data_IF_838340960726
#
_entry.id   IF_838340960726
#
_cell.length_a   1.000
_cell.length_b   1.000
_cell.length_c   1.000
_cell.angle_alpha   90.00
_cell.angle_beta   90.00
_cell.angle_gamma   90.00
#
_symmetry.space_group_name_H-M   'P 1'
#
loop_
_entity.id
_entity.type
_entity.pdbx_description
1 polymer ?
#
# COMPACT_ATOMS: atom_id res chain seq x y z
N UNK A 1 36.15 -21.68 4.13
CA UNK A 1 35.23 -23.09 4.48
C UNK A 1 33.86 -22.53 3.71
N UNK A 2 34.04 -22.03 2.65
CA UNK A 2 32.87 -21.83 2.08
C UNK A 2 32.23 -22.70 0.59
N UNK A 3 31.53 -24.05 1.10
CA UNK A 3 31.23 -25.02 0.42
C UNK A 3 30.51 -24.49 -1.12
N UNK A 4 30.59 -25.00 -1.85
CA UNK A 4 29.84 -24.89 -3.68
C UNK A 4 28.86 -24.26 -3.55
N UNK A 5 27.98 -24.86 -2.46
CA UNK A 5 26.45 -24.81 -2.89
C UNK A 5 25.58 -23.84 -2.23
N UNK A 6 25.95 -22.84 -1.82
CA UNK A 6 25.81 -21.61 -1.11
C UNK A 6 25.37 -20.33 -1.94
N UNK A 7 24.19 -20.07 -2.46
CA UNK A 7 23.79 -19.13 -3.27
C UNK A 7 23.59 -17.78 -2.27
N UNK A 8 23.86 -16.57 -2.67
CA UNK A 8 23.52 -15.19 -2.47
C UNK A 8 23.14 -14.33 -3.05
N UNK A 9 21.87 -13.39 -2.60
CA UNK A 9 21.85 -12.18 -3.40
C UNK A 9 21.50 -11.09 -2.78
N UNK A 10 21.51 -9.85 -2.93
CA UNK A 10 20.74 -8.90 -2.32
C UNK A 10 20.63 -7.82 -3.36
N UNK A 11 19.36 -7.21 -3.00
CA UNK A 11 18.02 -6.56 -3.84
C UNK A 11 18.19 -5.58 -3.18
N UNK A 12 17.98 -3.81 -4.16
CA UNK A 12 17.33 -2.79 -3.39
C UNK A 12 16.25 -2.56 -4.40
N UNK A 13 15.32 -2.41 -3.58
CA UNK A 13 13.98 -1.97 -4.75
C UNK A 13 13.88 -0.26 -4.57
N UNK A 14 13.13 0.85 -5.30
CA UNK A 14 12.31 1.84 -5.31
C UNK A 14 11.03 2.08 -6.26
N UNK A 15 10.57 2.49 -5.85
CA UNK A 15 8.73 2.46 -6.72
C UNK A 15 8.33 3.47 -6.38
N UNK A 16 7.76 4.54 -7.20
CA UNK A 16 7.04 5.82 -6.74
C UNK A 16 5.53 6.03 -8.10
N UNK A 17 4.71 5.94 -7.11
CA UNK A 17 3.33 6.45 -7.82
C UNK A 17 2.72 7.49 -7.40
N UNK A 18 2.44 8.85 -8.50
CA UNK A 18 2.14 9.91 -8.27
C UNK A 18 1.20 10.66 -9.18
N UNK A 19 0.00 10.82 -8.36
CA UNK A 19 -1.39 11.02 -8.90
C UNK A 19 -1.60 12.72 -8.82
N UNK A 20 -1.18 13.44 -10.02
CA UNK A 20 -1.75 15.28 -10.10
C UNK A 20 -2.88 15.10 -10.37
N UNK A 21 -3.79 15.93 -9.67
CA UNK A 21 -4.28 16.65 -10.18
C UNK A 21 -4.54 17.63 -10.93
N UNK A 22 -5.54 18.16 -11.87
CA UNK A 22 -5.62 18.52 -12.65
C UNK A 22 -6.97 19.51 -13.22
N UNK A 23 -7.21 20.39 -12.54
CA UNK A 23 -9.10 20.52 -13.22
C UNK A 23 -8.88 22.01 -14.14
N UNK A 24 -9.63 21.81 -15.45
CA UNK A 24 -9.68 22.57 -16.44
C UNK A 24 -11.06 23.43 -16.58
N UNK A 25 -11.54 24.00 -17.02
CA UNK A 25 -12.15 24.75 -17.52
C UNK A 25 -13.69 24.38 -16.10
N UNK A 26 -13.23 24.96 -14.60
CA UNK A 26 -14.32 24.31 -13.38
C UNK A 26 -13.96 25.80 -12.68
N UNK A 27 -15.00 26.26 -12.28
CA UNK A 27 -14.45 27.15 -11.13
C UNK A 27 -14.58 26.86 -9.90
N UNK A 28 -14.53 27.69 -8.46
CA UNK A 28 -14.44 28.05 -7.44
C UNK A 28 -15.69 29.64 -7.53
N UNK A 29 -16.95 28.65 -7.26
CA UNK A 29 -18.16 29.18 -7.13
C UNK A 29 -18.33 30.35 -6.22
N UNK A 30 -17.42 29.95 -4.66
CA UNK A 30 -17.29 30.87 -3.42
C UNK A 30 -16.31 32.35 -4.30
N UNK A 31 -15.74 31.89 -5.36
CA UNK A 31 -14.63 33.53 -5.77
C UNK A 31 -15.72 33.95 -6.95
N UNK A 32 -16.91 33.94 -7.09
CA UNK A 32 -17.40 34.36 -8.18
C UNK A 32 -16.79 34.90 -9.41
N UNK A 33 -16.42 36.14 -9.64
CA UNK A 33 -16.06 36.64 -11.02
C UNK A 33 -14.44 36.63 -10.68
N UNK A 34 -13.84 36.31 -9.52
CA UNK A 34 -12.45 36.32 -9.21
C UNK A 34 -11.88 34.78 -9.04
N UNK A 35 -13.47 34.15 -10.03
CA UNK A 35 -12.66 32.34 -9.62
C UNK A 35 -11.31 32.57 -11.04
N UNK A 36 -10.26 31.75 -10.68
CA UNK A 36 -9.60 31.17 -11.96
C UNK A 36 -10.73 30.22 -12.56
N UNK A 37 -10.28 29.62 -13.95
CA UNK A 37 -11.18 28.31 -14.41
C UNK A 37 -9.84 27.03 -14.45
N UNK A 38 -9.03 26.85 -14.45
CA UNK A 38 -7.70 26.10 -14.65
C UNK A 38 -7.30 25.96 -12.71
N UNK A 39 -7.31 25.01 -12.13
CA UNK A 39 -6.73 24.62 -10.82
C UNK A 39 -5.77 23.61 -10.73
N UNK A 40 -5.14 23.38 -10.09
CA UNK A 40 -4.10 22.08 -9.34
C UNK A 40 -4.40 22.09 -8.27
N UNK A 41 -5.68 21.22 -7.59
CA UNK A 41 -6.10 20.74 -6.42
C UNK A 41 -5.25 20.28 -5.47
N UNK A 42 -4.13 19.75 -6.21
CA UNK A 42 -3.33 19.24 -5.43
C UNK A 42 -2.34 18.13 -5.99
N UNK A 43 -1.67 17.08 -4.96
CA UNK A 43 -1.04 15.71 -5.81
C UNK A 43 -0.61 14.60 -4.57
N UNK A 44 -1.53 13.53 -4.81
CA UNK A 44 -1.20 12.48 -4.00
C UNK A 44 0.69 11.41 -4.35
N UNK A 45 1.18 11.09 -3.80
CA UNK A 45 2.63 10.29 -3.71
C UNK A 45 2.24 9.22 -2.79
N UNK A 46 2.80 8.11 -3.48
CA UNK A 46 2.88 6.85 -2.71
C UNK A 46 4.56 6.54 -3.26
N UNK A 47 5.20 6.30 -2.51
CA UNK A 47 6.49 5.94 -2.39
C UNK A 47 6.51 4.54 -2.07
N UNK A 48 7.46 3.33 -2.29
CA UNK A 48 7.99 2.44 -1.51
C UNK A 48 9.64 1.80 -2.14
N UNK A 49 10.30 1.65 -1.26
CA UNK A 49 11.57 1.20 -0.57
C UNK A 49 12.04 -0.23 0.06
N UNK A 50 12.60 -0.67 -0.35
CA UNK A 50 12.64 -2.00 0.00
C UNK A 50 14.00 -2.56 -0.46
N UNK A 51 14.86 -3.55 0.88
CA UNK A 51 16.39 -3.95 0.56
C UNK A 51 16.26 -5.40 1.22
N UNK A 52 16.48 -6.47 0.37
CA UNK A 52 16.30 -7.67 0.68
C UNK A 52 18.15 -8.41 0.69
N UNK A 53 18.25 -9.36 1.10
CA UNK A 53 19.23 -10.35 1.35
C UNK A 53 19.01 -11.51 1.50
N UNK A 54 18.79 -12.53 0.21
CA UNK A 54 18.72 -13.59 0.20
C UNK A 54 19.46 -15.01 0.13
N UNK A 55 19.70 -15.81 0.99
CA UNK A 55 19.97 -16.88 0.68
C UNK A 55 19.08 -18.18 0.47
N UNK A 56 20.50 -19.00 -0.47
CA UNK A 56 20.17 -20.65 -1.11
C UNK A 56 20.67 -21.69 -0.71
N UNK A 57 20.31 -22.31 -0.33
CA UNK A 57 21.44 -23.72 0.00
C UNK A 57 20.58 -25.22 -0.26
N UNK A 58 21.46 -25.84 -1.69
CA UNK A 58 20.96 -26.69 -1.96
C UNK A 58 21.73 -28.02 -1.56
N UNK A 59 20.91 -29.09 -0.90
CA UNK A 59 21.72 -30.23 -0.16
C UNK A 59 21.16 -31.46 -1.13
N UNK A 60 22.90 -32.37 -1.55
CA UNK A 60 22.96 -32.91 -2.97
C UNK A 60 22.66 -34.47 -2.11
N UNK A 61 22.45 -34.40 -0.95
CA UNK A 61 21.91 -35.98 -0.74
C UNK A 61 20.14 -36.78 -0.33
N UNK A 62 19.56 -35.31 -0.65
CA UNK A 62 18.66 -35.31 -0.30
C UNK A 62 18.12 -34.06 -1.22
N UNK A 63 17.27 -33.43 -1.99
CA UNK A 63 17.19 -32.79 -2.83
C UNK A 63 16.09 -31.62 -2.28
N UNK A 64 16.74 -31.29 -1.19
CA UNK A 64 16.29 -30.61 0.14
C UNK A 64 16.85 -28.73 -0.86
N UNK A 65 15.58 -28.09 -0.47
CA UNK A 65 15.97 -26.49 -1.10
C UNK A 65 15.77 -26.13 0.57
N UNK A 66 16.89 -25.10 0.59
CA UNK A 66 16.75 -23.96 1.72
C UNK A 66 16.85 -22.33 1.43
N UNK A 67 15.70 -21.68 1.34
CA UNK A 67 15.59 -20.75 1.29
C UNK A 67 15.67 -19.79 2.55
N UNK A 68 16.57 -18.71 2.65
CA UNK A 68 16.34 -17.95 4.02
C UNK A 68 16.51 -16.32 3.68
N UNK A 69 16.22 -15.05 4.36
CA UNK A 69 16.99 -14.04 4.23
C UNK A 69 15.98 -13.20 5.64
N UNK A 70 16.42 -11.72 4.96
CA UNK A 70 16.08 -10.79 5.50
C UNK A 70 15.77 -10.04 4.84
N UNK A 71 14.49 -8.88 5.55
CA UNK A 71 13.94 -7.67 4.11
C UNK A 71 13.63 -6.44 5.20
N UNK A 72 13.86 -5.47 5.12
CA UNK A 72 13.63 -4.35 5.50
C UNK A 72 12.56 -3.46 4.05
N UNK A 73 11.32 -2.76 4.46
CA UNK A 73 10.92 -2.24 3.63
C UNK A 73 10.38 -1.01 4.37
N UNK A 74 10.06 0.44 3.38
CA UNK A 74 9.67 1.70 3.82
C UNK A 74 8.65 1.93 2.72
N UNK A 75 7.20 2.08 3.02
CA UNK A 75 6.45 2.79 2.46
C UNK A 75 5.48 3.88 3.07
N UNK A 76 6.17 4.76 1.75
CA UNK A 76 5.37 6.65 2.24
C UNK A 76 4.16 6.89 1.53
N UNK A 77 3.44 7.53 2.17
CA UNK A 77 2.47 8.43 1.43
C UNK A 77 2.25 9.70 1.93
N UNK A 78 2.20 10.61 0.85
CA UNK A 78 2.17 11.92 0.96
C UNK A 78 0.61 13.00 0.14
N UNK A 79 0.53 13.90 1.07
CA UNK A 79 -0.85 14.78 0.01
C UNK A 79 -0.54 15.77 -0.05
N UNK A 80 0.03 16.51 -0.99
CA UNK A 80 0.34 17.93 -0.81
C UNK A 80 -1.12 18.67 -1.65
N UNK A 81 -0.81 19.61 -0.91
CA UNK A 81 -2.36 20.71 -1.34
C UNK A 81 -1.57 21.38 -2.51
N UNK A 82 -2.16 21.64 -3.62
CA UNK A 82 -2.17 22.66 -5.09
C UNK A 82 -2.82 24.08 -4.56
N UNK A 83 -3.40 24.89 -5.51
CA UNK A 83 -3.44 26.22 -5.78
C UNK A 83 -4.37 26.56 -4.29
N UNK A 84 -4.26 27.63 -3.89
CA UNK A 84 -5.05 28.17 -3.31
C UNK A 84 -6.34 28.40 -3.32
N UNK A 85 -6.34 28.66 -4.63
CA UNK A 85 -8.15 29.62 -5.29
C UNK A 85 -8.91 27.84 -5.23
N UNK A 86 -8.62 27.05 -5.36
CA UNK A 86 -8.89 25.58 -5.67
C UNK A 86 -9.90 25.40 -3.79
N UNK A 87 -9.22 26.02 -2.93
CA UNK A 87 -9.83 25.84 -1.30
C UNK A 87 -10.32 26.86 -0.53
N UNK A 88 -10.22 28.48 -1.72
CA UNK A 88 -10.50 29.14 -1.00
C UNK A 88 -12.11 29.71 -0.71
N UNK A 89 -12.00 30.37 0.29
CA UNK A 89 -13.60 31.27 0.93
C UNK A 89 -13.88 32.65 -0.18
N UNK A 90 -14.45 32.54 -0.82
CA UNK A 90 -14.77 33.90 -1.81
C UNK A 90 -15.85 34.11 -0.95
N UNK A 91 -16.39 35.64 -1.54
CA UNK A 91 -17.46 36.24 -1.34
C UNK A 91 -19.54 35.83 -1.26
N UNK A 92 -19.30 34.73 -2.36
CA UNK A 92 -20.60 34.33 -2.71
C UNK A 92 -20.51 32.44 -2.23
N UNK A 93 -19.56 32.24 -0.89
CA UNK A 93 -19.43 30.99 -0.25
C UNK A 93 -20.93 30.23 0.42
N UNK A 94 -21.69 31.55 1.11
CA UNK A 94 -22.84 31.42 1.23
C UNK A 94 -24.16 30.58 1.18
N UNK A 95 -24.03 31.07 -0.82
CA UNK A 95 -24.60 30.56 -1.48
C UNK A 95 -24.13 29.01 -2.44
N UNK A 96 -22.84 29.27 -2.52
CA UNK A 96 -21.97 28.16 -3.26
C UNK A 96 -21.34 27.12 -2.59
N UNK A 97 -21.03 26.98 -1.71
CA UNK A 97 -19.96 26.47 -0.89
C UNK A 97 -18.59 26.72 -0.99
N UNK A 98 -18.06 26.14 -0.48
CA UNK A 98 -16.38 26.12 0.18
C UNK A 98 -15.38 25.47 -1.86
N UNK A 99 -14.56 26.35 -2.41
CA UNK A 99 -13.44 25.64 -3.06
C UNK A 99 -13.94 25.27 -4.63
N UNK A 100 -13.36 24.74 -5.30
CA UNK A 100 -13.38 24.01 -6.60
C UNK A 100 -14.47 23.15 -6.80
N UNK A 101 -15.55 23.50 -8.12
CA UNK A 101 -16.34 22.56 -8.45
C UNK A 101 -15.35 21.19 -8.99
N UNK A 102 -16.23 20.22 -8.59
CA UNK A 102 -15.59 18.74 -9.33
C UNK A 102 -14.48 18.41 -8.38
N UNK A 103 -13.53 19.02 -7.35
CA UNK A 103 -12.37 18.65 -6.76
C UNK A 103 -12.25 20.09 -6.00
N UNK A 104 -12.56 19.80 -4.44
CA UNK A 104 -12.17 21.35 -3.98
C UNK A 104 -10.67 21.46 -3.85
N UNK A 105 -9.98 20.19 -3.40
CA UNK A 105 -8.38 19.82 -3.45
C UNK A 105 -7.66 19.65 -2.13
N UNK A 106 -6.99 19.23 -1.59
CA UNK A 106 -6.46 19.28 -0.22
C UNK A 106 -6.37 20.71 0.48
N UNK A 107 -6.91 20.51 1.63
CA UNK A 107 -6.58 21.59 3.02
C UNK A 107 -4.97 21.71 2.91
N UNK A 108 -4.40 22.72 3.58
CA UNK A 108 -3.33 22.70 3.99
C UNK A 108 -2.92 21.53 5.23
N UNK A 109 -4.19 22.13 5.95
CA UNK A 109 -4.94 20.87 7.32
C UNK A 109 -4.60 19.18 7.07
N UNK A 110 -4.31 19.24 5.62
CA UNK A 110 -4.71 17.38 5.72
C UNK A 110 -3.59 17.18 4.59
N UNK A 111 -2.57 18.06 4.20
CA UNK A 111 -1.42 18.01 3.17
C UNK A 111 -0.06 17.19 4.91
N UNK A 112 0.32 16.66 4.16
CA UNK A 112 1.21 15.44 5.16
C UNK A 112 2.10 14.36 4.23
N UNK A 113 3.05 14.01 5.13
CA UNK A 113 3.62 12.62 4.77
C UNK A 113 3.46 11.46 5.68
N UNK A 114 3.27 10.48 5.58
CA UNK A 114 2.78 9.31 6.64
C UNK A 114 4.11 8.16 6.12
N UNK A 115 4.50 7.20 6.86
CA UNK A 115 5.82 6.50 6.51
C UNK A 115 5.58 5.24 7.42
N UNK A 116 5.54 4.44 7.06
CA UNK A 116 5.48 2.82 7.81
C UNK A 116 6.45 1.59 7.26
N UNK A 117 7.70 1.65 8.63
CA UNK A 117 8.67 0.33 8.25
C UNK A 117 8.49 -0.75 8.63
N UNK A 118 8.54 -1.51 8.06
CA UNK A 118 8.75 -3.38 8.53
C UNK A 118 10.41 -3.71 8.06
N UNK A 119 10.53 -4.52 9.12
CA UNK A 119 11.23 -5.89 9.08
C UNK A 119 11.22 -6.97 9.44
N UNK A 120 11.65 -8.08 8.31
CA UNK A 120 11.01 -9.56 8.11
C UNK A 120 12.35 -10.01 8.19
N UNK A 121 12.54 -11.62 8.79
CA UNK A 121 12.73 -12.52 8.57
C UNK A 121 12.48 -13.41 8.19
N UNK A 122 12.91 -14.65 6.72
CA UNK A 122 12.32 -15.84 6.43
C UNK A 122 12.83 -16.60 6.48
N UNK A 123 12.32 -17.56 6.29
CA UNK A 123 13.07 -19.19 6.04
C UNK A 123 12.21 -19.54 5.34
N UNK A 124 12.05 -20.66 4.25
CA UNK A 124 11.43 -21.88 3.60
C UNK A 124 12.73 -23.24 3.54
N UNK A 125 11.95 -24.20 3.37
CA UNK A 125 12.25 -25.18 3.17
C UNK A 125 11.47 -26.37 1.98
N UNK A 126 12.02 -26.78 1.10
CA UNK A 126 11.65 -27.30 0.04
C UNK A 126 12.35 -28.66 0.31
N UNK A 127 11.83 -30.08 0.15
CA UNK A 127 12.33 -31.37 -0.10
C UNK A 127 11.80 -32.55 -0.59
N UNK A 128 12.19 -33.14 -1.73
CA UNK A 128 11.62 -34.54 -1.69
C UNK A 128 11.81 -36.00 -0.55
N UNK A 129 11.02 -35.31 0.53
CA UNK A 129 10.67 -36.67 1.37
C UNK A 129 10.78 -37.73 1.14
N UNK A 130 10.16 -38.14 0.05
CA UNK A 130 10.18 -39.58 -1.23
C UNK A 130 9.55 -39.46 -2.70
N UNK A 131 10.27 -40.31 -3.29
CA UNK A 131 9.93 -40.01 -4.83
C UNK A 131 8.29 -39.83 -5.10
N UNK A 132 7.73 -40.40 -4.36
CA UNK A 132 6.12 -39.88 -4.38
C UNK A 132 5.77 -39.05 -3.49
N UNK A 133 6.34 -38.50 -2.85
CA UNK A 133 6.35 -37.35 -1.39
C UNK A 133 6.98 -36.32 -1.64
N UNK A 134 6.38 -34.58 -1.77
CA UNK A 134 7.19 -33.68 -1.62
C UNK A 134 6.39 -32.52 -1.00
N UNK A 135 7.43 -32.31 0.37
CA UNK A 135 7.05 -31.57 1.44
C UNK A 135 7.79 -30.24 0.96
N UNK A 136 7.03 -28.66 1.51
CA UNK A 136 7.36 -27.83 1.67
C UNK A 136 6.92 -27.03 2.74
N UNK A 137 7.97 -25.99 3.60
CA UNK A 137 7.28 -25.44 4.89
C UNK A 137 7.96 -23.82 4.73
N UNK A 138 7.20 -23.29 4.82
CA UNK A 138 7.86 -21.29 5.04
C UNK A 138 7.35 -20.78 6.49
N UNK A 139 8.28 -19.97 6.99
CA UNK A 139 7.96 -19.11 7.72
C UNK A 139 8.48 -17.78 7.59
N UNK A 140 7.52 -16.67 7.90
CA UNK A 140 8.13 -15.44 8.09
C UNK A 140 7.37 -14.58 8.85
N UNK A 141 8.67 -14.25 9.93
CA UNK A 141 8.18 -13.06 10.78
C UNK A 141 8.68 -11.37 10.66
N UNK A 142 7.81 -11.33 10.20
CA UNK A 142 7.67 -9.34 10.45
C UNK A 142 7.01 -8.49 11.20
N UNK A 143 7.72 -7.34 11.69
CA UNK A 143 7.81 -6.57 12.56
C UNK A 143 7.23 -4.88 11.83
N UNK A 144 6.53 -4.61 12.14
CA UNK A 144 5.21 -3.32 11.39
C UNK A 144 5.34 -2.25 12.64
N UNK A 145 6.14 -0.86 12.22
CA UNK A 145 6.46 -0.09 13.21
C UNK A 145 4.92 0.53 13.72
N UNK A 146 3.92 0.32 12.88
CA UNK A 146 2.68 0.81 13.24
C UNK A 146 1.23 -0.18 13.79
N UNK A 147 2.00 -1.89 13.36
CA UNK A 147 0.89 -2.48 13.45
C UNK A 147 1.92 -3.82 14.05
N UNK A 148 2.76 -3.93 14.71
CA UNK A 148 3.00 -4.73 15.73
C UNK A 148 3.85 -5.53 14.72
N UNK A 149 4.06 -6.94 15.66
CA UNK A 149 4.68 -8.08 15.06
C UNK A 149 3.57 -9.34 14.14
N UNK A 150 3.87 -9.65 13.50
CA UNK A 150 3.29 -11.04 12.55
C UNK A 150 4.26 -12.19 12.50
N UNK A 151 4.03 -13.54 12.70
CA UNK A 151 4.54 -14.28 12.12
C UNK A 151 3.50 -15.32 11.17
N UNK A 152 3.94 -15.68 9.91
CA UNK A 152 3.00 -16.39 8.90
C UNK A 152 3.39 -17.44 8.61
N UNK A 153 2.99 -18.63 8.11
CA UNK A 153 3.83 -19.70 8.03
C UNK A 153 2.93 -20.61 7.08
N UNK A 154 3.67 -21.57 6.07
CA UNK A 154 2.92 -22.12 5.00
C UNK A 154 3.51 -23.61 4.80
N UNK A 155 2.38 -24.91 5.29
CA UNK A 155 2.80 -25.95 5.10
C UNK A 155 2.19 -26.87 3.96
N UNK A 156 2.87 -27.24 2.86
CA UNK A 156 2.23 -27.78 1.30
C UNK A 156 3.15 -29.17 1.60
N UNK A 157 1.94 -30.01 0.62
CA UNK A 157 2.44 -31.31 0.83
C UNK A 157 1.85 -31.94 -0.55
N UNK A 158 2.64 -32.43 -1.35
CA UNK A 158 2.05 -32.97 -2.56
C UNK A 158 2.51 -34.38 -2.69
N UNK A 159 1.11 -35.67 -3.17
CA UNK A 159 1.73 -37.12 -3.25
C UNK A 159 1.42 -36.87 -4.85
N UNK A 160 2.50 -38.06 -5.33
CA UNK A 160 1.74 -38.69 -6.68
C UNK A 160 1.91 -40.23 -6.60
N UNK A 161 0.22 -40.30 -6.88
CA UNK A 161 -0.11 -42.06 -7.26
C UNK A 161 0.02 -42.48 -8.15
N UNK A 162 0.60 -41.88 -9.24
CA UNK A 162 1.24 -42.38 -10.78
C UNK A 162 1.72 -41.29 -11.22
N UNK A 163 2.69 -41.32 -12.53
CA UNK A 163 3.57 -40.54 -13.17
C UNK A 163 2.19 -39.16 -13.86
N UNK A 164 1.29 -39.62 -13.78
CA UNK A 164 0.44 -38.86 -14.39
C UNK A 164 -0.79 -38.01 -13.35
N UNK A 165 -0.87 -38.50 -12.13
CA UNK A 165 -1.88 -38.46 -11.21
C UNK A 165 -1.36 -37.85 -9.85
N UNK A 166 -1.43 -36.87 -9.01
CA UNK A 166 -1.02 -36.43 -8.18
C UNK A 166 -1.86 -35.60 -7.22
N UNK A 167 -1.91 -35.61 -5.87
CA UNK A 167 -2.46 -34.45 -4.91
C UNK A 167 -1.59 -33.93 -4.21
N UNK A 168 -2.22 -32.45 -4.51
CA UNK A 168 -1.87 -31.50 -3.32
C UNK A 168 -2.71 -30.92 -2.27
N UNK A 169 -1.77 -30.98 -1.04
CA UNK A 169 -2.90 -30.08 -0.09
C UNK A 169 -1.70 -28.91 0.53
N UNK A 170 -2.47 -27.52 0.66
CA UNK A 170 -1.56 -26.86 1.45
C UNK A 170 -2.46 -26.04 3.04
N UNK A 171 -1.98 -25.82 3.46
CA UNK A 171 -2.37 -24.61 4.38
C UNK A 171 -1.86 -23.94 5.04
N UNK A 172 -1.59 -21.99 5.23
CA UNK A 172 -1.37 -21.17 5.38
C UNK A 172 -1.64 -20.12 6.39
N UNK A 173 -1.38 -19.37 7.04
CA UNK A 173 -1.66 -18.31 7.37
C UNK A 173 -0.98 -16.94 6.18
N UNK A 174 -1.69 -15.47 6.12
CA UNK A 174 -1.23 -14.75 6.42
C UNK A 174 -1.85 -13.35 6.95
N UNK A 175 -0.94 -12.43 6.67
CA UNK A 175 -0.94 -10.78 7.44
C UNK A 175 -1.08 -9.66 6.35
N UNK A 176 -1.60 -8.81 6.16
CA UNK A 176 -2.08 -8.06 5.19
C UNK A 176 -1.53 -6.22 5.66
N UNK A 177 -0.33 -6.20 6.28
CA UNK A 177 -0.03 -4.55 6.71
C UNK A 177 -1.01 -3.54 5.81
N UNK A 178 -2.45 -2.77 6.79
CA UNK A 178 -2.07 -1.50 5.80
C UNK A 178 -1.32 -0.79 5.32
N UNK A 179 -1.17 0.31 4.25
CA UNK A 179 -0.41 0.82 3.59
C UNK A 179 -0.53 2.32 3.84
N UNK A 180 0.59 3.48 4.52
CA UNK A 180 -0.04 4.88 4.73
C UNK A 180 -0.57 5.28 4.33
N UNK A 181 -1.14 4.82 2.77
CA UNK A 181 -2.26 5.73 1.82
C UNK A 181 -3.87 5.40 2.06
N UNK A 182 -3.18 3.41 2.49
CA UNK A 182 -4.86 3.16 2.92
C UNK A 182 -5.36 3.58 4.40
N UNK A 183 -4.46 3.98 4.94
CA UNK A 183 -5.36 4.60 6.73
C UNK A 183 -5.56 6.46 6.18
N UNK A 184 -4.55 6.75 5.48
CA UNK A 184 -4.97 8.39 5.25
C UNK A 184 -5.51 9.03 4.30
N UNK A 185 -6.19 8.10 3.47
CA UNK A 185 -6.93 8.72 2.30
C UNK A 185 -8.08 10.20 2.62
N UNK A 186 -7.69 10.53 2.63
CA UNK A 186 -8.73 12.08 2.46
C UNK A 186 -9.35 12.40 1.04
N UNK A 187 -10.51 12.16 0.71
CA UNK A 187 -10.94 12.97 -0.82
C UNK A 187 -12.38 13.54 -0.19
N UNK A 188 -12.69 14.60 -0.52
CA UNK A 188 -13.83 15.96 -0.28
C UNK A 188 -14.19 16.13 -1.73
N UNK A 189 -15.58 15.34 -2.31
CA UNK A 189 -15.97 15.91 -3.41
C UNK A 189 -17.37 16.70 -3.45
N UNK A 190 -17.73 17.73 -4.10
CA UNK A 190 -18.84 18.33 -3.69
C UNK A 190 -19.73 17.47 -4.68
N UNK A 191 -20.97 16.68 -4.50
CA UNK A 191 -22.10 16.09 -5.14
C UNK A 191 -23.15 16.73 -5.09
N UNK A 192 -24.73 16.15 -5.27
CA UNK A 192 -25.87 16.54 -5.27
C UNK A 192 -26.67 15.76 -4.51
N UNK A 193 -27.71 15.97 -3.56
CA UNK A 193 -28.54 15.57 -2.71
C UNK A 193 -29.86 14.97 -3.44
N UNK A 194 -30.65 14.16 -2.92
CA UNK A 194 -32.01 13.77 -3.92
C UNK A 194 -32.71 15.39 -3.87
N UNK A 195 -32.52 15.95 -3.45
CA UNK A 195 -33.37 17.32 -4.04
C UNK A 195 -32.50 18.31 -5.17
N UNK A 196 -31.30 18.18 -5.18
CA UNK A 196 -30.21 18.38 -6.41
C UNK A 196 -29.45 20.00 -5.83
N UNK A 197 -29.20 19.82 -4.54
CA UNK A 197 -28.27 20.98 -3.52
C UNK A 197 -27.00 19.76 -3.93
N UNK A 198 -26.10 20.96 -3.85
CA UNK A 198 -25.11 20.68 -3.75
C UNK A 198 -24.87 20.56 -2.23
N UNK A 199 -24.18 19.16 -2.20
CA UNK A 199 -23.33 19.09 -0.85
C UNK A 199 -21.70 18.29 -0.84
N UNK A 200 -21.06 18.93 -0.10
CA UNK A 200 -19.44 18.27 0.16
C UNK A 200 -19.72 16.49 0.65
N UNK A 201 -19.27 15.76 -0.13
CA UNK A 201 -18.98 14.43 0.41
C UNK A 201 -17.65 13.89 0.45
N UNK A 202 -16.86 13.47 1.47
CA UNK A 202 -15.64 12.86 1.31
C UNK A 202 -15.51 11.63 2.11
N UNK A 203 -14.35 10.91 1.64
CA UNK A 203 -13.59 9.53 2.78
C UNK A 203 -12.65 10.64 3.20
N UNK A 204 -12.42 9.87 4.92
CA UNK A 204 -12.10 11.09 6.23
C UNK A 204 -10.86 9.67 6.50
N UNK A 205 -9.45 10.01 6.65
CA UNK A 205 -8.58 9.25 7.95
C UNK A 205 -9.28 8.58 8.74
N UNK A 206 -8.99 7.63 9.35
CA UNK A 206 -9.71 6.65 10.86
C UNK A 206 -9.47 7.24 11.88
N UNK A 207 -8.53 8.04 11.96
CA UNK A 207 -7.80 8.96 13.24
C UNK A 207 -8.87 10.81 12.80
N UNK A 208 -9.31 11.10 11.72
CA UNK A 208 -9.85 12.28 11.60
C UNK A 208 -10.98 12.08 12.95
N UNK A 209 -11.26 12.92 13.57
CA UNK A 209 -12.82 13.37 14.22
C UNK A 209 -13.87 13.18 14.02
N UNK A 210 -14.31 13.06 12.68
CA UNK A 210 -15.44 12.67 11.79
C UNK A 210 -15.69 11.55 11.76
N UNK A 211 -14.82 10.64 11.92
CA UNK A 211 -14.18 9.03 11.93
C UNK A 211 -14.57 8.67 12.98
N UNK A 212 -14.39 9.44 13.81
CA UNK A 212 -14.61 8.33 15.70
C UNK A 212 -15.85 8.60 15.99
N UNK A 213 -16.84 7.75 15.87
CA UNK A 213 -18.26 7.36 15.92
C UNK A 213 -18.63 7.21 18.05
#
# INVERSE_FOLDING_TARGET
>A
LVGSDLNWSAKVRYGENEVDYNLKNSINPSLGILSPIDFNPGTLTQEETGVNLDFVKTFDNNPANLGFGVEWRRETYKIQSGDQASIEVGPTYAQFGVGSDGFQGFFPDSSGSWDSDSYALYFDLETEITEKINGAMAVRYENFEEYGETLDWKISGRYDFTDNFAIRATANTGFRAPTPGQVNTLNVTTTADSSGNLIPSGTYPVDNPVAQV
#
